data_IF_609509949003
#
_entry.id   IF_609509949003
#
_cell.length_a   1.000
_cell.length_b   1.000
_cell.length_c   1.000
_cell.angle_alpha   90.00
_cell.angle_beta   90.00
_cell.angle_gamma   90.00
#
_symmetry.space_group_name_H-M   'P 1'
#
loop_
_entity.id
_entity.type
_entity.pdbx_description
1 polymer ?
#
# COMPACT_ATOMS: atom_id res chain seq x y z
N UNK A 1 71.52 -3.86 -74.51
CA UNK A 1 71.79 -3.26 -72.72
C UNK A 1 70.47 -2.66 -72.53
N UNK A 2 69.58 -3.26 -71.94
CA UNK A 2 68.46 -3.77 -71.38
C UNK A 2 68.17 -3.25 -70.22
N UNK A 3 67.16 -1.91 -70.01
CA UNK A 3 66.92 -1.67 -68.63
C UNK A 3 65.47 -1.74 -68.32
N UNK A 4 65.20 -2.02 -67.33
CA UNK A 4 64.09 -3.09 -66.61
C UNK A 4 63.32 -2.13 -66.26
N UNK A 5 62.07 -1.62 -66.78
CA UNK A 5 60.73 -0.81 -66.20
C UNK A 5 60.55 -1.26 -64.94
N UNK A 6 60.80 -0.48 -63.39
CA UNK A 6 60.01 -0.78 -62.66
C UNK A 6 59.02 -0.13 -62.70
N UNK A 7 57.90 -0.56 -62.11
CA UNK A 7 56.12 -0.59 -62.35
C UNK A 7 56.08 -0.48 -60.82
N UNK A 8 55.61 0.31 -60.51
CA UNK A 8 55.79 1.01 -58.95
C UNK A 8 53.77 0.82 -58.68
N UNK A 9 53.17 0.02 -58.08
CA UNK A 9 51.80 -0.12 -57.63
C UNK A 9 51.38 0.45 -57.11
N UNK A 10 50.96 1.80 -57.26
CA UNK A 10 50.39 2.30 -56.34
C UNK A 10 48.86 1.89 -55.74
N UNK A 11 48.73 1.20 -54.66
CA UNK A 11 47.57 0.95 -53.87
C UNK A 11 46.64 2.22 -53.52
N UNK A 12 45.57 2.10 -53.49
CA UNK A 12 45.06 2.85 -53.08
C UNK A 12 44.13 2.82 -51.76
N UNK A 13 44.73 3.67 -50.47
CA UNK A 13 44.29 2.80 -49.22
C UNK A 13 43.15 3.22 -48.79
N UNK A 14 42.38 3.21 -49.14
CA UNK A 14 40.73 3.39 -48.40
C UNK A 14 41.06 3.16 -47.24
N UNK A 15 40.91 4.64 -46.19
CA UNK A 15 40.38 5.36 -45.16
C UNK A 15 38.91 5.29 -44.94
N UNK A 16 38.44 3.49 -44.60
CA UNK A 16 37.41 3.71 -43.91
C UNK A 16 37.57 4.82 -42.44
N UNK A 17 36.81 5.48 -42.63
CA UNK A 17 36.36 7.03 -41.45
C UNK A 17 35.42 6.02 -40.84
N UNK A 18 35.46 5.15 -40.20
CA UNK A 18 33.71 5.02 -38.84
C UNK A 18 33.60 5.90 -38.74
N UNK A 19 32.63 6.71 -38.95
CA UNK A 19 31.96 7.46 -37.91
C UNK A 19 31.17 6.76 -36.79
N UNK A 20 32.01 6.72 -35.51
CA UNK A 20 31.45 6.62 -34.42
C UNK A 20 30.21 7.67 -34.23
N UNK A 21 29.11 7.46 -34.37
CA UNK A 21 28.07 8.50 -34.13
C UNK A 21 27.95 8.59 -32.83
N UNK A 22 27.76 9.36 -32.06
CA UNK A 22 27.88 9.39 -30.60
C UNK A 22 26.22 8.88 -30.11
N UNK A 23 26.33 8.05 -28.60
CA UNK A 23 24.87 7.60 -28.51
C UNK A 23 24.23 8.91 -28.15
N UNK A 24 22.95 8.57 -28.73
CA UNK A 24 21.92 9.45 -28.78
C UNK A 24 21.71 9.35 -26.68
N UNK A 25 21.88 9.96 -25.82
CA UNK A 25 21.41 10.17 -24.71
C UNK A 25 20.36 10.71 -24.40
N UNK A 26 19.44 10.22 -24.40
CA UNK A 26 18.21 10.49 -24.02
C UNK A 26 18.21 11.44 -22.40
N UNK A 27 18.17 12.09 -22.05
CA UNK A 27 17.90 11.94 -20.26
C UNK A 27 16.38 12.31 -20.05
N UNK A 28 16.04 10.80 -19.33
CA UNK A 28 14.88 10.45 -19.06
C UNK A 28 14.46 11.07 -17.69
N UNK A 29 14.84 12.83 -17.58
CA UNK A 29 14.36 13.09 -16.88
C UNK A 29 12.40 13.32 -16.56
N UNK A 30 12.10 11.98 -16.12
CA UNK A 30 10.98 11.96 -15.09
C UNK A 30 10.90 12.54 -13.36
N UNK A 31 11.19 13.87 -13.60
CA UNK A 31 10.87 14.70 -12.42
C UNK A 31 9.12 14.79 -12.57
N UNK A 32 8.46 13.66 -11.90
CA UNK A 32 7.04 13.60 -11.62
C UNK A 32 7.14 13.92 -10.55
N UNK A 33 6.56 15.41 -10.61
CA UNK A 33 6.32 15.95 -9.44
C UNK A 33 4.98 14.88 -8.40
N UNK A 34 5.25 14.64 -7.22
CA UNK A 34 3.76 13.92 -6.69
C UNK A 34 2.74 14.83 -6.75
N UNK A 35 1.84 14.45 -6.77
CA UNK A 35 0.31 15.18 -6.73
C UNK A 35 0.38 16.28 -5.03
N UNK A 36 -0.02 16.82 -5.11
CA UNK A 36 -0.04 17.70 -3.33
C UNK A 36 -1.56 17.23 -3.21
N UNK A 37 -1.36 17.22 -1.64
CA UNK A 37 -2.54 17.07 -1.17
C UNK A 37 -2.60 18.36 0.23
N UNK A 38 -3.03 19.03 0.22
CA UNK A 38 -3.60 19.95 1.62
C UNK A 38 -4.39 18.86 2.27
N UNK A 39 -4.05 19.07 3.56
CA UNK A 39 -4.54 18.23 4.84
C UNK A 39 -5.30 19.32 5.42
N UNK A 40 -7.07 19.58 5.44
CA UNK A 40 -7.13 20.59 5.94
C UNK A 40 -7.72 20.79 7.79
N UNK A 41 -7.54 21.74 8.34
CA UNK A 41 -8.04 21.28 9.73
C UNK A 41 -9.34 20.86 10.51
N UNK A 42 -9.30 20.34 11.06
CA UNK A 42 -11.01 19.47 10.83
C UNK A 42 -11.88 19.88 12.08
N UNK A 43 -13.09 21.18 11.19
CA UNK A 43 -14.45 21.13 12.15
C UNK A 43 -15.14 19.54 12.72
N UNK A 44 -15.09 19.97 14.14
CA UNK A 44 -15.72 19.05 14.84
C UNK A 44 -16.68 19.53 15.80
N UNK A 45 -17.68 18.93 15.56
CA UNK A 45 -18.80 18.95 16.07
C UNK A 45 -19.27 17.51 16.83
N UNK A 46 -18.02 16.87 16.94
CA UNK A 46 -18.29 14.99 17.42
C UNK A 46 -18.37 15.01 18.91
N UNK A 47 -19.04 14.38 19.37
CA UNK A 47 -18.77 13.95 21.06
C UNK A 47 -17.69 13.26 21.51
N UNK A 48 -16.81 13.08 20.36
CA UNK A 48 -14.97 12.13 20.81
C UNK A 48 -14.47 13.26 21.39
N UNK A 49 -13.92 13.10 22.40
CA UNK A 49 -12.61 13.44 22.93
C UNK A 49 -11.31 14.20 21.79
N UNK A 50 -10.48 15.36 22.64
CA UNK A 50 -9.57 16.12 21.13
C UNK A 50 -9.01 14.67 21.23
N UNK A 51 -8.28 13.88 22.24
CA UNK A 51 -7.23 13.30 22.23
C UNK A 51 -7.38 12.05 21.11
N UNK A 52 -8.75 11.47 21.42
CA UNK A 52 -9.03 10.51 20.14
C UNK A 52 -9.06 11.27 18.85
N UNK A 53 -9.57 12.04 18.31
CA UNK A 53 -9.60 12.62 17.60
C UNK A 53 -8.07 12.91 16.51
N UNK A 54 -7.17 13.45 16.98
CA UNK A 54 -6.15 13.64 17.36
C UNK A 54 -5.51 12.14 16.49
N UNK A 55 -5.97 11.39 17.30
CA UNK A 55 -5.34 9.95 17.40
C UNK A 55 -5.82 9.35 15.70
N UNK A 56 -7.26 9.88 15.40
CA UNK A 56 -7.36 9.43 14.05
C UNK A 56 -7.25 9.89 12.85
N UNK A 57 -7.13 11.47 13.46
CA UNK A 57 -6.46 11.92 12.01
C UNK A 57 -4.86 11.34 12.11
N UNK A 58 -4.25 11.52 13.08
CA UNK A 58 -2.43 10.95 12.83
C UNK A 58 -2.53 9.46 12.02
N UNK A 59 -3.37 9.23 12.42
CA UNK A 59 -3.55 7.62 11.39
C UNK A 59 -3.83 7.87 9.55
N UNK A 60 -4.64 8.99 9.50
CA UNK A 60 -4.82 9.15 8.30
C UNK A 60 -3.47 9.66 7.64
N UNK A 61 -2.93 10.59 8.11
CA UNK A 61 -1.57 11.24 7.60
C UNK A 61 -0.46 10.41 7.62
N UNK A 62 -0.56 9.38 8.35
CA UNK A 62 0.27 8.06 8.53
C UNK A 62 0.57 7.83 7.31
N UNK A 63 -0.62 7.29 6.94
CA UNK A 63 -1.49 6.48 5.80
C UNK A 63 -1.25 6.94 4.32
N UNK A 64 -0.84 8.72 4.22
CA UNK A 64 -0.68 9.81 2.86
C UNK A 64 0.85 9.46 3.20
N UNK A 65 1.54 9.63 4.36
CA UNK A 65 3.22 9.61 4.03
C UNK A 65 3.39 8.54 3.32
N UNK A 66 3.14 7.54 4.17
CA UNK A 66 3.71 5.76 4.01
C UNK A 66 2.96 5.38 2.80
N UNK A 67 2.11 6.46 1.94
CA UNK A 67 1.55 5.89 0.13
C UNK A 67 3.01 5.96 -0.56
N UNK A 68 4.04 7.44 -0.30
CA UNK A 68 4.99 7.78 -0.83
C UNK A 68 4.52 8.29 -2.12
N UNK A 69 3.38 8.87 -2.29
CA UNK A 69 2.12 9.08 -3.59
C UNK A 69 2.21 10.68 -3.45
N UNK A 70 2.09 11.26 -2.41
CA UNK A 70 1.64 12.05 -2.37
C UNK A 70 2.35 13.09 -1.75
N UNK A 71 2.29 15.07 -2.06
CA UNK A 71 3.39 15.58 -1.28
C UNK A 71 2.14 16.35 -0.26
N UNK A 72 2.07 16.17 1.02
CA UNK A 72 1.69 16.10 2.02
C UNK A 72 1.90 17.66 2.57
N UNK A 73 0.76 18.41 2.45
CA UNK A 73 0.93 19.63 3.24
C UNK A 73 -0.33 19.97 4.47
N UNK A 74 0.13 20.25 5.56
CA UNK A 74 -0.66 20.49 6.66
C UNK A 74 -1.31 21.36 6.87
N UNK A 75 -2.77 21.89 6.62
CA UNK A 75 -3.46 23.00 6.89
C UNK A 75 -4.18 23.66 8.33
N UNK A 76 -3.61 24.71 8.27
CA UNK A 76 -4.36 25.17 9.84
C UNK A 76 -5.79 25.87 9.73
N UNK A 77 -5.70 25.72 8.75
CA UNK A 77 -7.21 26.59 8.36
C UNK A 77 -8.30 24.94 8.18
N UNK A 78 -9.50 25.81 8.61
CA UNK A 78 -10.85 24.58 8.10
C UNK A 78 -11.82 25.05 7.17
N UNK A 79 -10.98 24.76 5.68
CA UNK A 79 -11.69 24.79 4.73
C UNK A 79 -12.98 24.57 4.10
N UNK A 80 -13.34 23.40 4.78
CA UNK A 80 -15.08 22.57 4.85
C UNK A 80 -15.98 23.69 4.32
N UNK A 81 -16.04 24.91 5.45
CA UNK A 81 -17.13 25.82 4.71
C UNK A 81 -17.35 26.50 3.88
N UNK A 82 -16.00 26.89 3.14
CA UNK A 82 -15.32 27.75 2.03
C UNK A 82 -15.91 26.86 0.96
N UNK A 83 -15.94 25.45 0.51
CA UNK A 83 -16.32 24.49 -0.30
C UNK A 83 -17.39 23.76 -0.32
N UNK A 84 -18.36 23.95 0.70
CA UNK A 84 -19.32 23.33 0.75
C UNK A 84 -21.03 24.60 0.72
N UNK A 85 -20.62 25.93 0.33
CA UNK A 85 -21.53 26.76 0.33
C UNK A 85 -21.52 26.85 -1.48
N UNK A 86 -22.86 27.33 -1.77
CA UNK A 86 -22.42 27.92 -3.32
C UNK A 86 -21.26 28.84 -3.76
N UNK A 87 -19.98 28.95 -4.04
CA UNK A 87 -19.49 29.56 -4.50
C UNK A 87 -19.53 30.72 -5.65
N UNK A 88 -20.28 31.92 -4.92
CA UNK A 88 -20.35 32.97 -6.03
C UNK A 88 -19.14 33.35 -6.66
N UNK A 89 -17.99 33.24 -5.87
CA UNK A 89 -16.20 33.44 -6.65
C UNK A 89 -15.26 33.07 -5.22
N UNK A 90 -14.54 31.70 -6.07
CA UNK A 90 -13.37 31.31 -6.03
C UNK A 90 -12.93 32.79 -4.85
N UNK A 91 -12.89 32.62 -3.31
CA UNK A 91 -12.26 33.28 -2.83
C UNK A 91 -10.86 33.03 -3.16
N UNK A 92 -9.91 34.65 -2.63
CA UNK A 92 -8.33 34.93 -3.40
C UNK A 92 -7.69 33.56 -2.16
N UNK A 93 -8.50 32.89 -0.85
CA UNK A 93 -7.63 32.12 -0.32
C UNK A 93 -7.53 31.05 -0.82
N UNK A 94 -8.72 29.90 -1.57
CA UNK A 94 -8.76 29.18 -2.26
C UNK A 94 -7.68 29.16 -3.38
N UNK A 95 -7.55 30.03 -3.82
CA UNK A 95 -6.47 30.27 -5.20
C UNK A 95 -5.59 30.26 -4.32
N UNK A 96 -4.87 30.28 -3.12
CA UNK A 96 -3.60 30.21 -2.59
C UNK A 96 -3.23 28.70 -2.49
N UNK A 97 -4.34 27.82 -2.24
CA UNK A 97 -3.63 26.55 -2.37
C UNK A 97 -3.30 26.11 -3.76
N UNK A 98 -2.30 26.31 -3.98
CA UNK A 98 -1.55 25.65 -5.26
C UNK A 98 -1.42 24.22 -5.45
N UNK A 99 -2.42 23.45 -3.92
CA UNK A 99 -2.30 22.17 -3.83
C UNK A 99 -3.42 21.18 -5.17
N UNK A 100 -3.10 20.16 -5.78
CA UNK A 100 -3.63 19.70 -6.90
C UNK A 100 -5.21 19.17 -5.94
N UNK A 101 -4.75 18.47 -4.42
CA UNK A 101 -5.94 18.27 -3.87
C UNK A 101 -6.48 18.83 -2.44
N UNK A 102 -7.74 18.75 -1.57
CA UNK A 102 -7.69 18.74 -0.62
C UNK A 102 -8.56 17.72 0.19
N UNK A 103 -7.92 17.11 1.08
CA UNK A 103 -8.45 16.29 2.32
C UNK A 103 -9.46 17.44 3.50
N UNK A 104 -10.51 16.44 3.42
CA UNK A 104 -11.48 17.48 4.37
C UNK A 104 -12.12 16.48 5.31
N UNK A 105 -11.62 16.30 6.65
CA UNK A 105 -12.09 15.32 7.67
C UNK A 105 -13.02 16.12 8.26
N UNK A 106 -14.15 15.31 8.56
CA UNK A 106 -14.97 16.36 9.48
C UNK A 106 -15.66 15.13 10.37
N UNK A 107 -15.59 15.15 12.20
CA UNK A 107 -16.41 14.54 12.56
C UNK A 107 -17.78 15.38 12.78
N UNK A 108 -19.20 14.15 12.74
CA UNK A 108 -20.28 14.23 13.10
C UNK A 108 -20.95 13.62 14.07
N UNK A 109 -20.69 14.10 15.08
CA UNK A 109 -21.19 12.81 16.25
C UNK A 109 -20.31 11.87 16.43
N UNK A 110 -20.55 10.67 16.19
CA UNK A 110 -19.56 9.57 16.23
C UNK A 110 -19.11 9.16 14.82
N UNK A 111 -19.55 9.61 13.70
CA UNK A 111 -18.89 9.49 12.59
C UNK A 111 -18.23 10.23 12.45
N UNK A 112 -16.98 9.92 11.03
CA UNK A 112 -16.13 10.50 10.21
C UNK A 112 -16.91 10.35 8.87
N UNK A 113 -16.79 11.53 8.92
CA UNK A 113 -16.47 12.06 7.06
C UNK A 113 -15.67 12.52 6.29
N UNK A 114 -14.99 12.07 5.22
CA UNK A 114 -14.29 12.39 4.42
C UNK A 114 -14.14 12.60 3.27
N UNK A 115 -13.89 14.28 2.81
CA UNK A 115 -14.35 14.96 1.56
C UNK A 115 -12.85 14.98 0.98
N UNK A 116 -12.70 14.68 -0.13
CA UNK A 116 -11.76 15.14 -1.51
C UNK A 116 -12.28 16.84 -2.28
N UNK A 117 -11.52 17.36 -2.13
CA UNK A 117 -11.82 18.84 -2.94
C UNK A 117 -10.79 18.78 -3.93
N UNK A 118 -11.26 18.87 -5.08
CA UNK A 118 -10.29 19.33 -6.13
C UNK A 118 -10.50 20.91 -6.58
N UNK A 119 -9.59 21.52 -6.08
CA UNK A 119 -9.21 22.46 -6.58
C UNK A 119 -9.59 23.26 -7.75
N UNK A 120 -9.29 22.63 -9.12
CA UNK A 120 -8.85 23.07 -10.33
C UNK A 120 -9.95 22.69 -10.94
N UNK A 121 -11.13 21.50 -10.57
CA UNK A 121 -12.13 21.83 -11.12
C UNK A 121 -13.24 22.00 -10.40
N UNK A 122 -13.21 22.62 -9.07
CA UNK A 122 -13.79 23.47 -7.78
C UNK A 122 -15.05 22.08 -7.71
N UNK A 123 -14.75 20.46 -7.74
CA UNK A 123 -15.29 19.84 -7.00
C UNK A 123 -15.23 18.89 -6.05
N UNK A 124 -16.11 18.85 -4.93
CA UNK A 124 -16.38 18.21 -3.83
C UNK A 124 -16.74 16.79 -4.19
N UNK A 125 -15.97 15.77 -4.02
CA UNK A 125 -16.19 14.56 -3.69
C UNK A 125 -16.35 13.85 -2.34
N UNK A 126 -17.79 13.16 -2.10
CA UNK A 126 -17.90 12.68 -0.99
C UNK A 126 -16.83 10.81 -0.61
N UNK A 127 -15.66 10.74 -0.58
CA UNK A 127 -14.89 9.82 -0.20
C UNK A 127 -15.82 8.66 0.44
N UNK A 128 -16.09 8.85 1.92
CA UNK A 128 -16.43 7.80 2.81
C UNK A 128 -16.98 8.22 4.52
N UNK A 129 -17.75 7.48 4.44
CA UNK A 129 -18.72 7.77 6.17
C UNK A 129 -18.18 6.73 6.93
N UNK A 130 -17.35 6.69 8.14
CA UNK A 130 -17.24 5.77 9.05
C UNK A 130 -17.76 6.20 10.31
N UNK A 131 -18.53 5.05 11.39
CA UNK A 131 -19.34 5.45 12.30
C UNK A 131 -17.70 4.61 13.21
N UNK A 132 -17.62 5.54 14.04
CA UNK A 132 -16.30 4.97 15.13
C UNK A 132 -16.92 4.19 16.46
N UNK A 133 -16.59 3.29 16.90
CA UNK A 133 -16.73 2.69 18.22
C UNK A 133 -15.63 3.33 19.34
N UNK A 134 -14.83 4.25 19.16
CA UNK A 134 -14.43 5.05 20.07
C UNK A 134 -13.25 4.40 20.75
N UNK A 135 -12.73 3.31 20.17
CA UNK A 135 -11.33 2.33 20.42
C UNK A 135 -10.27 2.68 19.03
N UNK A 136 -9.24 3.21 19.17
CA UNK A 136 -8.21 2.69 18.06
C UNK A 136 -8.18 1.44 17.33
N UNK A 137 -7.87 0.44 18.18
CA UNK A 137 -8.24 -1.03 17.82
C UNK A 137 -9.49 -1.27 17.01
N UNK A 138 -10.40 -0.92 17.12
CA UNK A 138 -11.64 -0.93 16.32
C UNK A 138 -11.93 -0.09 15.30
N UNK A 139 -11.07 1.01 15.24
CA UNK A 139 -11.33 1.91 13.92
C UNK A 139 -10.28 2.25 13.31
N UNK A 140 -9.17 1.97 13.82
CA UNK A 140 -7.78 2.00 12.92
C UNK A 140 -8.19 0.89 11.23
N UNK A 141 -8.75 -0.19 11.15
CA UNK A 141 -8.72 -0.31 10.47
C UNK A 141 -10.05 0.51 9.45
N UNK A 142 -10.87 0.67 10.16
CA UNK A 142 -11.83 1.72 8.90
C UNK A 142 -11.47 2.70 8.43
N UNK A 143 -10.20 3.62 9.27
CA UNK A 143 -9.62 4.62 8.94
C UNK A 143 -8.34 4.68 7.33
N UNK A 144 -7.81 3.38 7.35
CA UNK A 144 -7.02 2.45 6.50
C UNK A 144 -8.12 2.39 5.47
N UNK A 145 -9.32 1.45 5.47
CA UNK A 145 -9.96 1.64 4.07
C UNK A 145 -10.47 2.88 3.89
N UNK A 146 -10.74 3.96 4.34
CA UNK A 146 -10.96 5.18 4.00
C UNK A 146 -10.29 6.05 3.21
N UNK A 147 -8.23 5.99 3.37
CA UNK A 147 -7.73 5.95 2.97
C UNK A 147 -7.37 5.20 1.79
N UNK A 148 -7.46 4.19 2.02
CA UNK A 148 -7.37 3.40 0.53
C UNK A 148 -8.58 3.60 -0.72
N UNK A 149 -9.65 4.29 -0.39
CA UNK A 149 -10.95 4.84 -1.22
C UNK A 149 -10.21 6.45 -1.77
N UNK A 150 -9.46 7.05 -0.96
CA UNK A 150 -8.73 8.38 -1.27
C UNK A 150 -7.80 8.09 -2.03
N UNK A 151 -6.96 7.23 -2.04
CA UNK A 151 -5.85 6.34 -2.86
C UNK A 151 -6.62 6.13 -4.06
N UNK A 152 -7.34 5.67 -4.28
CA UNK A 152 -8.19 4.87 -5.22
C UNK A 152 -8.96 6.17 -6.04
N UNK A 153 -9.79 7.25 -5.68
CA UNK A 153 -10.48 8.26 -6.10
C UNK A 153 -8.95 9.03 -7.08
N UNK A 154 -8.02 9.30 -6.37
CA UNK A 154 -6.71 10.48 -6.82
C UNK A 154 -6.04 9.24 -7.54
N UNK A 155 -5.80 7.75 -7.50
CA UNK A 155 -4.85 7.48 -9.00
C UNK A 155 -5.28 6.60 -9.40
N UNK A 156 -6.81 5.57 -9.29
CA UNK A 156 -7.60 4.56 -10.12
C UNK A 156 -7.08 3.63 -10.27
N UNK A 157 -6.29 3.57 -8.75
CA UNK A 157 -5.81 2.22 -8.02
C UNK A 157 -6.42 1.91 -6.83
N UNK A 158 -6.22 0.90 -6.02
CA UNK A 158 -6.43 0.10 -5.03
C UNK A 158 -5.47 0.72 -3.91
N UNK A 159 -5.90 1.33 -3.18
CA UNK A 159 -4.83 1.45 -1.92
C UNK A 159 -4.41 0.11 -1.27
N UNK A 160 -3.24 0.27 -0.01
CA UNK A 160 -2.74 -1.18 0.33
C UNK A 160 -3.36 -0.69 2.07
N UNK A 161 -2.92 0.73 2.54
CA UNK A 161 -3.38 0.85 3.93
C UNK A 161 -4.12 -0.23 4.74
N UNK A 162 -5.29 -0.93 4.41
CA UNK A 162 -6.16 -1.43 4.93
C UNK A 162 -5.28 -3.11 4.44
N UNK A 163 -4.02 -2.84 3.92
CA UNK A 163 -3.97 -4.48 4.27
C UNK A 163 -3.09 -4.99 5.41
N UNK A 164 -3.24 -6.51 5.69
CA UNK A 164 -3.13 -6.90 6.29
C UNK A 164 -1.71 -7.91 6.09
N UNK A 165 -0.67 -8.35 6.95
CA UNK A 165 0.54 -8.74 6.71
C UNK A 165 0.62 -9.57 7.14
N UNK A 166 0.94 -11.21 7.25
CA UNK A 166 1.08 -12.48 7.57
C UNK A 166 2.57 -13.22 7.32
N UNK A 167 2.78 -13.42 8.94
CA UNK A 167 4.60 -13.97 8.61
C UNK A 167 4.26 -14.73 9.67
N UNK A 168 5.79 -15.19 9.61
CA UNK A 168 5.77 -16.63 10.95
C UNK A 168 6.89 -15.94 11.95
N UNK A 169 6.86 -15.97 12.88
CA UNK A 169 7.67 -15.95 13.64
C UNK A 169 8.25 -16.36 15.05
N UNK A 170 9.62 -16.92 14.28
CA UNK A 170 10.52 -17.92 15.03
C UNK A 170 10.60 -17.22 16.61
N UNK A 171 10.30 -18.43 17.28
CA UNK A 171 10.90 -18.67 19.06
C UNK A 171 11.47 -19.84 19.37
N UNK A 172 12.52 -20.46 20.10
CA UNK A 172 13.24 -21.07 20.82
C UNK A 172 11.70 -21.54 21.93
N UNK A 173 11.54 -22.76 22.17
CA UNK A 173 11.22 -23.45 23.25
C UNK A 173 11.49 -23.57 24.41
N UNK A 174 10.85 -24.20 25.56
CA UNK A 174 11.70 -24.48 27.14
C UNK A 174 12.97 -25.76 26.43
N UNK A 175 12.70 -26.56 26.20
CA UNK A 175 13.28 -27.72 25.08
C UNK A 175 14.83 -27.35 24.31
N UNK A 176 14.93 -25.93 23.82
CA UNK A 176 15.77 -25.43 23.23
C UNK A 176 15.18 -25.55 21.59
N UNK A 177 14.23 -26.05 21.17
CA UNK A 177 13.68 -26.43 19.76
C UNK A 177 12.69 -25.19 18.83
N UNK A 178 13.33 -25.06 18.10
CA UNK A 178 12.54 -24.12 17.46
C UNK A 178 11.28 -24.31 16.58
N UNK A 179 10.65 -23.52 17.01
CA UNK A 179 9.09 -23.60 16.84
C UNK A 179 8.93 -22.15 16.55
N UNK A 180 7.57 -22.06 15.20
CA UNK A 180 7.17 -21.04 14.85
C UNK A 180 5.69 -20.89 14.74
N UNK A 181 4.95 -19.28 14.69
CA UNK A 181 3.75 -19.75 14.75
C UNK A 181 3.52 -18.86 13.95
N UNK A 182 2.78 -18.05 13.50
CA UNK A 182 1.74 -16.87 11.96
C UNK A 182 1.05 -16.04 13.00
N UNK A 183 1.23 -15.02 12.85
CA UNK A 183 0.81 -14.21 13.26
C UNK A 183 0.80 -12.83 12.14
N UNK A 184 -0.68 -12.36 11.99
CA UNK A 184 -1.04 -10.88 11.60
C UNK A 184 -0.81 -9.38 11.95
N UNK A 185 -0.73 -8.41 11.36
CA UNK A 185 -0.07 -7.16 11.83
C UNK A 185 -0.94 -6.33 10.94
N UNK A 186 -1.57 -5.37 10.97
CA UNK A 186 -1.72 -4.26 9.91
C UNK A 186 -0.38 -4.09 8.93
N UNK A 187 -0.87 -3.01 8.09
CA UNK A 187 0.36 -2.42 7.15
C UNK A 187 1.08 -1.36 7.89
N UNK A 188 0.94 -0.72 8.99
CA UNK A 188 1.08 0.03 10.11
C UNK A 188 2.21 -0.24 10.82
N UNK A 189 1.99 -1.52 11.12
CA UNK A 189 2.91 -2.38 12.37
C UNK A 189 1.60 -2.32 13.56
N UNK A 190 0.52 -1.87 13.38
CA UNK A 190 -0.49 -2.13 14.70
C UNK A 190 -1.29 -3.07 14.84
N UNK A 191 -1.84 -3.72 15.49
CA UNK A 191 -3.09 -4.52 16.32
C UNK A 191 -2.26 -5.85 15.37
N UNK A 192 -0.75 -6.09 16.27
CA UNK A 192 -0.52 -7.52 15.91
C UNK A 192 -1.50 -8.35 17.18
N UNK A 193 -1.32 -9.39 15.83
CA UNK A 193 -2.42 -10.95 16.46
C UNK A 193 -1.85 -11.70 16.01
N UNK A 194 -1.62 -12.81 16.89
CA UNK A 194 -0.79 -14.50 16.95
C UNK A 194 -2.04 -15.12 16.25
N UNK A 195 -2.04 -15.87 14.93
CA UNK A 195 -3.01 -16.44 14.26
C UNK A 195 -3.16 -18.14 14.79
N UNK A 196 -2.26 -18.49 14.80
CA UNK A 196 -1.87 -20.04 15.24
C UNK A 196 -1.12 -20.44 16.53
N UNK A 197 -1.10 -21.88 17.18
CA UNK A 197 -0.61 -21.69 18.68
C UNK A 197 -0.13 -23.09 18.53
N UNK A 198 0.75 -23.56 17.44
CA UNK A 198 1.25 -24.35 17.34
C UNK A 198 3.01 -25.12 18.18
N UNK A 199 2.63 -26.59 18.38
CA UNK A 199 4.18 -26.43 18.66
C UNK A 199 4.73 -27.02 17.76
N UNK A 200 5.15 -26.36 16.71
CA UNK A 200 5.78 -27.17 15.30
C UNK A 200 6.12 -25.91 14.54
N UNK A 201 7.01 -26.62 13.60
CA UNK A 201 7.82 -25.35 12.64
C UNK A 201 6.95 -24.80 11.56
N UNK A 202 6.73 -23.80 11.83
CA UNK A 202 5.51 -23.30 10.33
C UNK A 202 6.17 -21.85 9.76
N UNK A 203 5.87 -21.92 7.98
CA UNK A 203 6.92 -21.21 7.20
C UNK A 203 5.44 -21.09 6.06
N UNK A 204 5.99 -19.96 5.02
CA UNK A 204 5.48 -19.10 4.49
C UNK A 204 4.17 -19.20 4.38
N UNK A 205 2.99 -18.33 4.90
CA UNK A 205 1.84 -18.33 5.40
C UNK A 205 1.77 -17.36 4.24
N UNK A 206 0.87 -17.57 3.43
CA UNK A 206 0.21 -17.01 2.35
C UNK A 206 -1.58 -16.64 2.61
N UNK A 207 -2.03 -15.58 2.07
CA UNK A 207 -3.20 -15.10 2.62
C UNK A 207 -4.13 -15.69 0.82
N UNK A 208 -5.46 -16.52 1.35
CA UNK A 208 -6.18 -16.94 -0.48
C UNK A 208 -6.91 -15.44 -0.38
N UNK A 209 -6.43 -15.08 -1.32
CA UNK A 209 -7.53 -14.09 -2.12
C UNK A 209 -8.89 -14.56 -2.14
N UNK A 210 -9.99 -13.09 -2.14
CA UNK A 210 -11.21 -13.48 -2.08
C UNK A 210 -11.91 -14.37 -1.15
N UNK A 211 -11.37 -15.42 -0.11
CA UNK A 211 -11.64 -15.74 0.75
C UNK A 211 -12.84 -14.84 1.38
N UNK A 212 -14.05 -15.61 1.22
CA UNK A 212 -15.20 -15.20 2.19
C UNK A 212 -15.49 -13.84 2.67
N UNK A 213 -16.39 -12.52 1.83
CA UNK A 213 -16.21 -11.49 2.95
C UNK A 213 -16.91 -11.72 3.97
N UNK A 214 -16.26 -11.81 4.85
CA UNK A 214 -17.04 -11.93 6.43
C UNK A 214 -15.12 -10.99 7.31
N UNK A 215 -15.37 -11.34 8.91
CA UNK A 215 -14.97 -11.23 9.55
C UNK A 215 -13.02 -11.81 9.93
N UNK A 216 -12.93 -13.25 9.25
CA UNK A 216 -12.23 -13.92 8.95
C UNK A 216 -11.51 -13.80 7.30
N UNK A 217 -10.56 -15.02 7.51
CA UNK A 217 -9.71 -14.98 5.89
C UNK A 217 -9.31 -16.48 6.27
N UNK A 218 -9.22 -17.71 5.00
CA UNK A 218 -8.38 -18.28 4.81
C UNK A 218 -7.39 -18.04 4.17
N UNK A 219 -5.83 -19.04 4.72
CA UNK A 219 -4.38 -18.88 4.49
C UNK A 219 -4.15 -20.62 4.24
N UNK A 220 -3.23 -20.72 3.44
CA UNK A 220 -2.46 -21.85 3.40
C UNK A 220 -0.60 -21.66 3.96
N UNK A 221 -0.10 -22.30 4.27
CA UNK A 221 0.78 -22.32 4.84
C UNK A 221 1.97 -23.59 5.25
N UNK A 222 3.13 -23.65 5.42
CA UNK A 222 3.68 -24.83 5.49
C UNK A 222 4.29 -25.46 6.72
N UNK A 223 4.00 -26.35 7.42
CA UNK A 223 3.94 -27.22 8.79
C UNK A 223 5.03 -28.64 8.27
N UNK A 224 5.93 -28.76 9.45
CA UNK A 224 6.23 -29.60 9.76
C UNK A 224 5.81 -30.88 10.47
N UNK A 225 4.76 -30.25 10.84
CA UNK A 225 4.16 -31.54 11.99
C UNK A 225 4.29 -32.38 12.24
N UNK A 226 4.54 -33.10 10.31
CA UNK A 226 4.33 -34.63 10.30
C UNK A 226 6.05 -35.13 9.86
N UNK A 227 7.26 -34.23 10.44
CA UNK A 227 8.14 -34.52 10.02
C UNK A 227 8.46 -34.54 8.74
N UNK A 228 7.90 -34.03 7.67
CA UNK A 228 7.84 -33.59 6.57
C UNK A 228 7.32 -32.71 5.93
N UNK A 229 7.91 -31.27 5.86
CA UNK A 229 6.92 -30.11 5.49
C UNK A 229 5.72 -30.62 4.44
N UNK A 230 4.33 -29.90 4.79
CA UNK A 230 3.44 -30.35 4.28
C UNK A 230 2.32 -29.02 4.16
N UNK A 231 1.93 -28.94 3.26
CA UNK A 231 1.17 -27.45 3.03
C UNK A 231 -0.19 -28.00 3.89
N UNK A 232 -0.39 -26.85 4.86
CA UNK A 232 -1.92 -26.87 5.34
C UNK A 232 -3.16 -26.03 4.89
N UNK A 233 -4.38 -25.91 5.23
CA UNK A 233 -4.90 -24.66 5.35
C UNK A 233 -5.81 -24.36 6.22
N UNK A 234 -5.65 -23.20 7.00
CA UNK A 234 -6.31 -22.61 8.05
C UNK A 234 -7.49 -21.63 7.78
N UNK A 235 -7.98 -20.81 8.83
CA UNK A 235 -8.78 -19.89 8.59
C UNK A 235 -8.31 -18.71 10.04
N UNK A 236 -8.64 -17.86 9.59
CA UNK A 236 -7.60 -16.49 10.95
C UNK A 236 -9.04 -16.21 12.11
N UNK A 237 -10.21 -17.32 11.83
CA UNK A 237 -11.19 -17.56 13.17
C UNK A 237 -10.85 -18.73 13.94
N UNK A 238 -10.40 -19.78 13.70
CA UNK A 238 -10.16 -21.26 14.06
C UNK A 238 -8.66 -21.13 14.37
N UNK A 239 -8.43 -21.87 15.36
CA UNK A 239 -7.00 -21.95 15.90
C UNK A 239 -6.89 -24.16 15.00
N UNK A 240 -7.96 -24.13 14.05
CA UNK A 240 -7.95 -25.56 13.47
C UNK A 240 -7.17 -25.62 12.06
N UNK A 241 -6.36 -26.40 11.57
CA UNK A 241 -6.07 -26.31 10.45
C UNK A 241 -5.76 -28.18 9.46
N UNK A 242 -6.02 -27.54 8.27
CA UNK A 242 -6.19 -29.14 7.98
C UNK A 242 -5.45 -29.33 6.84
N UNK A 243 -4.59 -30.33 6.33
CA UNK A 243 -4.12 -30.58 5.19
C UNK A 243 -4.52 -30.44 3.99
N UNK A 244 -3.52 -29.58 2.98
CA UNK A 244 -4.69 -29.20 1.87
C UNK A 244 -4.15 -30.40 0.81
N UNK A 245 -3.37 -31.00 0.97
CA UNK A 245 -2.86 -32.07 -0.07
C UNK A 245 -2.40 -33.02 0.75
N UNK A 246 -3.09 -34.68 -0.15
CA UNK A 246 -2.62 -36.34 0.45
C UNK A 246 -1.21 -36.23 -0.33
N UNK A 247 -0.28 -35.75 -1.12
CA UNK A 247 0.36 -36.24 -1.77
C UNK A 247 1.66 -36.74 -1.07
N UNK A 248 2.45 -37.57 -1.75
CA UNK A 248 3.60 -38.19 -1.12
C UNK A 248 4.67 -36.85 -1.25
N UNK A 249 6.07 -36.95 0.02
CA UNK A 249 6.84 -36.22 -0.15
C UNK A 249 7.08 -35.16 0.23
N UNK A 250 7.81 -34.19 -0.35
CA UNK A 250 8.10 -32.58 0.76
C UNK A 250 6.96 -31.91 -0.02
N UNK A 251 6.42 -30.65 0.68
CA UNK A 251 5.09 -30.17 -0.27
C UNK A 251 6.09 -28.14 0.21
N UNK A 252 6.48 -27.90 -0.29
CA UNK A 252 6.98 -26.05 -0.28
C UNK A 252 6.33 -25.19 -0.69
N UNK A 253 6.81 -24.21 -0.39
CA UNK A 253 6.51 -22.72 -1.18
C UNK A 253 5.45 -22.59 -2.11
N UNK A 254 4.04 -22.88 -1.30
CA UNK A 254 3.06 -22.47 -1.99
C UNK A 254 2.63 -21.31 -2.81
N UNK A 255 1.94 -21.32 -4.11
CA UNK A 255 1.64 -20.48 -4.38
C UNK A 255 0.31 -20.15 -4.98
N UNK A 256 -0.17 -19.17 -5.21
CA UNK A 256 -1.88 -18.93 -5.63
C UNK A 256 -2.05 -18.33 -6.68
N UNK A 257 -3.49 -18.66 -6.99
CA UNK A 257 -3.30 -17.61 -8.15
C UNK A 257 -4.24 -16.54 -7.75
N UNK A 258 -4.24 -15.35 -8.54
CA UNK A 258 -5.23 -13.79 -8.22
C UNK A 258 -6.44 -14.10 -7.85
N UNK A 259 -7.30 -15.35 -8.22
CA UNK A 259 -8.52 -15.28 -7.87
C UNK A 259 -8.76 -16.54 -6.36
N UNK A 260 -7.19 -17.20 -6.29
CA UNK A 260 -6.97 -17.80 -5.18
C UNK A 260 -8.14 -19.47 -5.27
N UNK A 261 -8.39 -19.40 -6.56
CA UNK A 261 -8.93 -20.72 -6.92
C UNK A 261 -7.81 -22.16 -7.37
N UNK A 262 -6.80 -21.46 -7.36
CA UNK A 262 -5.89 -22.55 -8.11
C UNK A 262 -4.96 -21.90 -7.10
#
# INVERSE_FOLDING_TARGET
>A
MRNPLFFAMLLPMFLLSTSKTPPIVVPLETVKSLPSLYFSDCSSTGEWGANYKESILEILKDDIDASFHLDLTMGKIDIEPLVSGPMKNPSKELAAFSSDFVLLPKFEGKTLIVKLYEPRFHQTHLIGKVDLGGTLVEDRQKIHQIFDLVHKKIFHQEGIASTRILFCKKTEDIEGDWISDIYEVQQDGHNLKKITSSQNYLITPIMIPNSKKGEGYDYVFVSYEKGQPKIFKGNSLSPSSTPLLSLRGNQLLPALSLRGDK
#
